data_IF_355391090931
#
_entry.id   IF_355391090931
#
_cell.length_a   1.000
_cell.length_b   1.000
_cell.length_c   1.000
_cell.angle_alpha   90.00
_cell.angle_beta   90.00
_cell.angle_gamma   90.00
#
_symmetry.space_group_name_H-M   'P 1'
#
loop_
_entity.id
_entity.type
_entity.pdbx_description
1 polymer ?
#
# COMPACT_ATOMS: atom_id res chain seq x y z
N UNK A 1 1.16 14.65 12.66
CA UNK A 1 0.60 14.43 11.03
C UNK A 1 2.36 13.61 10.69
N UNK A 2 1.15 12.63 10.03
CA UNK A 2 2.24 11.38 9.30
C UNK A 2 2.77 12.16 8.32
N UNK A 3 4.83 11.85 8.11
CA UNK A 3 5.85 12.06 7.68
C UNK A 3 5.27 12.19 5.83
N UNK A 4 4.74 10.70 5.61
CA UNK A 4 4.52 10.60 4.02
C UNK A 4 3.53 9.43 4.21
N UNK A 5 2.48 9.27 3.03
CA UNK A 5 1.09 9.14 3.15
C UNK A 5 1.45 8.28 1.58
N UNK A 6 0.85 7.22 0.95
CA UNK A 6 0.41 6.83 -0.24
C UNK A 6 -1.18 6.59 -0.02
N UNK A 7 -1.65 6.87 -1.43
CA UNK A 7 -3.24 6.08 -1.57
C UNK A 7 -2.87 6.14 -2.87
N UNK A 8 -3.70 4.41 -3.15
CA UNK A 8 -3.95 3.69 -4.25
C UNK A 8 -4.88 3.83 -4.87
N UNK A 9 -5.33 4.42 -6.24
CA UNK A 9 -6.62 4.48 -6.51
C UNK A 9 -6.81 3.55 -7.48
N UNK A 10 -7.32 2.10 -7.10
CA UNK A 10 -7.09 0.85 -7.51
C UNK A 10 -8.33 0.22 -6.63
N UNK A 11 -9.48 -0.48 -7.52
CA UNK A 11 -10.26 -1.23 -6.69
C UNK A 11 -9.49 -1.93 -5.07
N UNK A 12 -10.35 -2.23 -4.39
CA UNK A 12 -9.58 -2.82 -3.04
C UNK A 12 -9.69 -4.26 -4.02
N UNK A 13 -10.29 -5.16 -4.82
CA UNK A 13 -10.36 -6.36 -5.58
C UNK A 13 -8.82 -6.31 -6.70
N UNK A 14 -8.16 -5.24 -6.76
CA UNK A 14 -7.52 -4.74 -7.62
C UNK A 14 -5.99 -5.38 -6.72
N UNK A 15 -5.98 -4.29 -5.65
CA UNK A 15 -4.77 -4.33 -4.27
C UNK A 15 -4.76 -5.66 -4.02
N UNK A 16 -6.51 -6.32 -3.40
CA UNK A 16 -5.93 -8.02 -3.14
C UNK A 16 -5.21 -8.61 -3.81
N UNK A 17 -5.49 -8.56 -5.54
CA UNK A 17 -4.89 -9.57 -6.25
C UNK A 17 -2.84 -9.44 -5.97
N UNK A 18 -2.74 -8.58 -5.72
CA UNK A 18 -1.49 -8.34 -6.06
C UNK A 18 -0.73 -9.68 -4.69
N UNK A 19 -1.39 -9.71 -3.71
CA UNK A 19 -1.07 -10.81 -2.71
C UNK A 19 -0.69 -12.48 -3.38
N UNK A 20 -1.16 -12.28 -4.37
CA UNK A 20 -0.86 -13.79 -5.78
C UNK A 20 0.03 -13.61 -6.70
N UNK A 21 0.70 -12.39 -6.74
CA UNK A 21 1.57 -11.77 -7.76
C UNK A 21 3.00 -12.09 -7.25
N UNK A 22 3.99 -11.30 -7.31
CA UNK A 22 5.37 -11.91 -7.31
C UNK A 22 5.91 -11.21 -6.39
N UNK A 23 6.52 -12.58 -5.65
CA UNK A 23 6.76 -12.83 -4.15
C UNK A 23 8.08 -12.11 -3.89
N UNK A 24 8.35 -10.88 -2.92
CA UNK A 24 9.06 -10.46 -2.70
C UNK A 24 9.61 -10.09 -1.26
N UNK A 25 10.79 -10.10 -0.90
CA UNK A 25 11.22 -10.10 0.75
C UNK A 25 10.98 -8.32 0.76
N UNK A 26 10.28 -8.60 1.94
CA UNK A 26 9.76 -7.09 2.60
C UNK A 26 11.02 -6.30 3.11
N UNK A 27 10.78 -5.07 3.40
CA UNK A 27 12.36 -4.14 3.89
C UNK A 27 12.23 -4.59 5.22
N UNK A 28 11.41 -5.30 6.33
CA UNK A 28 11.57 -5.86 7.46
C UNK A 28 12.37 -7.13 7.58
N UNK A 29 12.45 -7.96 6.51
CA UNK A 29 12.80 -8.92 6.01
C UNK A 29 11.80 -10.55 6.30
N UNK A 30 10.49 -10.32 6.26
CA UNK A 30 9.47 -11.15 6.44
C UNK A 30 9.57 -11.25 4.52
N UNK A 31 9.15 -12.58 4.33
CA UNK A 31 8.17 -13.39 2.57
C UNK A 31 7.17 -12.72 2.51
N UNK A 32 6.32 -12.33 3.43
CA UNK A 32 5.20 -11.93 2.61
C UNK A 32 4.59 -11.47 2.36
N UNK A 33 5.67 -10.08 1.43
CA UNK A 33 5.53 -8.80 0.51
C UNK A 33 5.58 -9.63 -1.26
N UNK A 34 4.48 -9.07 -1.53
CA UNK A 34 3.67 -8.64 -2.82
C UNK A 34 3.89 -7.30 -3.68
N UNK A 35 5.21 -7.48 -4.94
CA UNK A 35 4.58 -6.50 -5.73
C UNK A 35 3.39 -6.51 -6.81
N UNK A 36 2.88 -5.58 -7.35
CA UNK A 36 1.91 -5.61 -8.09
C UNK A 36 2.92 -5.85 -9.80
N UNK A 37 2.02 -6.35 -10.97
CA UNK A 37 2.55 -6.76 -12.02
C UNK A 37 2.78 -5.76 -12.87
N UNK A 38 1.55 -4.85 -12.59
CA UNK A 38 1.24 -3.39 -13.49
C UNK A 38 1.28 -2.43 -12.66
N UNK A 39 2.07 -1.27 -13.03
CA UNK A 39 1.91 -0.09 -12.35
C UNK A 39 0.38 0.85 -11.55
N UNK A 40 0.32 1.26 -11.14
CA UNK A 40 -1.10 1.61 -10.16
C UNK A 40 -0.79 3.44 -10.28
N UNK A 41 -2.20 3.89 -10.11
CA UNK A 41 -2.54 5.19 -9.73
C UNK A 41 -2.39 5.26 -8.25
N UNK A 42 -1.07 6.26 -7.87
CA UNK A 42 -1.32 6.75 -6.67
C UNK A 42 -0.93 8.01 -6.53
N UNK A 43 -1.20 8.66 -5.52
CA UNK A 43 -0.85 10.03 -4.95
C UNK A 43 -0.24 9.80 -3.51
N UNK A 44 1.25 10.50 -3.65
CA UNK A 44 2.45 10.60 -2.76
C UNK A 44 1.73 11.68 -2.22
N UNK A 45 1.83 11.37 -0.84
CA UNK A 45 1.41 12.76 0.36
C UNK A 45 2.89 12.92 1.19
N UNK A 46 3.33 14.09 1.04
CA UNK A 46 4.36 14.50 1.75
C UNK A 46 4.54 15.71 2.66
N UNK A 47 4.53 15.42 3.59
CA UNK A 47 3.88 16.56 5.11
C UNK A 47 5.26 17.45 5.07
N UNK A 48 4.55 19.05 4.55
CA UNK A 48 5.74 20.35 4.23
C UNK A 48 6.27 20.48 5.87
N UNK A 49 7.74 21.03 5.79
CA UNK A 49 8.47 21.18 6.74
C UNK A 49 7.88 22.17 7.90
N UNK A 50 6.66 23.47 7.44
CA UNK A 50 5.84 24.05 8.51
C UNK A 50 4.65 23.42 9.24
N UNK A 51 4.58 21.80 8.53
CA UNK A 51 3.30 21.39 9.07
C UNK A 51 3.10 21.36 10.25
N UNK A 52 2.21 21.51 11.37
CA UNK A 52 2.30 20.78 12.74
C UNK A 52 0.65 20.96 12.71
N UNK A 53 0.25 19.77 13.75
CA UNK A 53 -1.05 18.95 14.21
C UNK A 53 -1.34 20.59 15.13
N UNK A 54 -3.14 21.10 14.80
CA UNK A 54 -3.81 19.92 13.86
C UNK A 54 -3.70 20.17 12.39
N UNK A 55 -3.54 21.46 12.27
CA UNK A 55 -3.44 21.98 10.80
C UNK A 55 -2.27 21.54 9.99
N UNK A 56 -2.27 19.94 9.45
CA UNK A 56 -1.21 19.41 8.80
C UNK A 56 -1.47 19.45 7.24
N UNK A 57 -0.12 20.30 7.02
CA UNK A 57 -0.17 20.92 5.51
C UNK A 57 0.67 19.65 4.51
N UNK A 58 0.28 19.24 3.48
CA UNK A 58 0.89 18.14 2.50
C UNK A 58 1.18 18.54 0.74
N UNK A 59 1.98 18.30 0.75
CA UNK A 59 2.43 18.36 -0.86
C UNK A 59 1.69 17.17 -1.28
N UNK A 60 1.05 17.17 -2.41
CA UNK A 60 0.75 15.72 -3.18
C UNK A 60 1.35 15.51 -4.43
N UNK A 61 1.61 14.92 -4.86
CA UNK A 61 2.03 13.84 -6.28
C UNK A 61 1.34 13.20 -6.70
N UNK A 62 0.57 12.73 -8.13
CA UNK A 62 0.08 11.95 -8.65
C UNK A 62 1.07 11.21 -9.39
N UNK A 63 0.89 9.82 -9.45
CA UNK A 63 2.11 9.00 -10.12
C UNK A 63 1.52 7.65 -10.17
N UNK A 64 2.42 6.76 -11.49
CA UNK A 64 2.17 5.77 -11.71
C UNK A 64 3.14 4.55 -11.02
N UNK A 65 2.56 3.46 -10.87
CA UNK A 65 4.09 2.75 -9.67
C UNK A 65 3.55 1.61 -9.69
N UNK A 66 4.54 0.68 -9.32
CA UNK A 66 4.14 -0.67 -9.20
C UNK A 66 4.07 -0.52 -7.46
N UNK A 67 3.25 -0.95 -6.82
CA UNK A 67 2.98 -1.38 -5.43
C UNK A 67 3.84 -2.84 -4.84
N UNK A 68 4.31 -2.24 -3.26
CA UNK A 68 4.21 -3.80 -2.76
C UNK A 68 3.90 -3.75 -1.20
N UNK A 69 2.84 -4.44 -1.58
CA UNK A 69 2.33 -5.27 0.00
C UNK A 69 2.11 -6.32 0.81
N UNK A 70 2.59 -5.98 1.94
CA UNK A 70 2.19 -7.23 3.32
C UNK A 70 1.11 -7.91 3.12
N UNK A 71 1.00 -9.31 2.88
CA UNK A 71 -0.22 -10.00 2.84
C UNK A 71 -0.53 -10.93 4.04
N UNK A 72 -1.15 -11.34 4.53
CA UNK A 72 -2.08 -12.00 5.59
C UNK A 72 -2.54 -12.99 5.14
N UNK A 73 -2.63 -14.31 5.63
CA UNK A 73 -3.65 -15.22 5.69
C UNK A 73 -5.26 -14.90 6.38
N UNK A 74 -6.14 -14.93 5.60
CA UNK A 74 -7.78 -14.26 6.29
C UNK A 74 -7.75 -14.71 7.61
N UNK A 75 -8.19 -13.73 8.77
CA UNK A 75 -8.64 -14.03 9.75
C UNK A 75 -10.04 -15.08 9.67
N UNK A 76 -10.48 -15.80 10.62
CA UNK A 76 -11.37 -17.04 10.79
C UNK A 76 -12.55 -16.06 10.47
N UNK A 77 -13.62 -15.98 9.04
CA UNK A 77 -14.63 -15.66 8.73
C UNK A 77 -14.73 -15.48 7.94
N UNK A 78 -13.65 -14.64 6.79
CA UNK A 78 -13.64 -14.44 5.69
C UNK A 78 -13.21 -15.53 4.49
N UNK A 79 -14.31 -15.91 3.78
CA UNK A 79 -13.72 -16.70 2.39
C UNK A 79 -12.74 -17.62 2.18
N UNK A 80 -11.89 -18.55 2.27
CA UNK A 80 -10.96 -19.02 2.91
C UNK A 80 -9.70 -18.92 1.36
N UNK A 81 -9.80 -18.12 0.66
CA UNK A 81 -8.53 -17.92 -0.53
C UNK A 81 -7.91 -16.70 -0.74
N UNK A 82 -8.47 -15.55 -0.41
CA UNK A 82 -7.90 -13.99 -0.12
C UNK A 82 -7.20 -13.72 0.72
N UNK A 83 -5.45 -13.85 0.53
CA UNK A 83 -4.78 -13.17 1.30
C UNK A 83 -5.05 -11.59 1.22
N UNK A 84 -5.08 -10.73 2.68
CA UNK A 84 -5.00 -9.72 2.29
C UNK A 84 -4.21 -8.92 2.86
N UNK A 85 -4.15 -7.61 2.03
CA UNK A 85 -3.15 -6.79 2.34
C UNK A 85 -2.95 -6.22 3.89
N UNK A 86 -1.79 -5.62 4.26
CA UNK A 86 -1.91 -5.37 5.72
C UNK A 86 -1.53 -3.78 6.04
#
# INVERSE_FOLDING_TARGET
>A
CKPVNTFVHESLADVQAVCSQINVNCKNGQTNCYQSNSTMHITDCRQTGSSKYPNCAYKASQQEKHIIVACEPPTKGRPPRVFVPV
#
